data_IF_761366034669
#
_entry.id   IF_761366034669
#
_cell.length_a   1.000
_cell.length_b   1.000
_cell.length_c   1.000
_cell.angle_alpha   90.00
_cell.angle_beta   90.00
_cell.angle_gamma   90.00
#
_symmetry.space_group_name_H-M   'P 1'
#
loop_
_entity.id
_entity.type
_entity.pdbx_description
1 polymer ?
#
# COMPACT_ATOMS: atom_id res chain seq x y z
N UNK A 1 18.62 -14.33 13.30
CA UNK A 1 16.93 -14.92 13.35
C UNK A 1 16.98 -15.65 11.81
N UNK A 2 16.06 -15.93 11.54
CA UNK A 2 15.97 -16.75 10.23
C UNK A 2 14.35 -16.87 10.45
N UNK A 3 13.95 -16.06 9.15
CA UNK A 3 12.49 -15.53 8.82
C UNK A 3 11.89 -16.01 7.99
N UNK A 4 11.33 -16.40 7.65
CA UNK A 4 10.20 -17.04 6.59
C UNK A 4 8.89 -15.80 6.20
N UNK A 5 8.92 -15.24 5.10
CA UNK A 5 8.27 -14.72 4.49
C UNK A 5 7.54 -14.69 3.58
N UNK A 6 6.09 -15.29 3.22
CA UNK A 6 5.09 -15.66 2.71
C UNK A 6 4.10 -14.50 2.15
N UNK A 7 4.44 -14.35 0.79
CA UNK A 7 3.38 -13.76 -0.10
C UNK A 7 2.69 -13.97 -1.43
N UNK A 8 1.89 -13.93 -1.76
CA UNK A 8 1.25 -14.16 -3.28
C UNK A 8 1.88 -13.98 -4.35
N UNK A 9 2.65 -12.40 -4.47
CA UNK A 9 3.46 -11.69 -5.16
C UNK A 9 4.44 -11.02 -5.17
N UNK A 10 5.88 -11.28 -5.18
CA UNK A 10 6.78 -10.91 -5.55
C UNK A 10 7.50 -10.19 -6.38
N UNK A 11 8.39 -9.39 -6.21
CA UNK A 11 9.22 -8.96 -7.68
C UNK A 11 9.39 -10.27 -8.95
N UNK A 12 8.74 -9.36 -10.34
CA UNK A 12 9.23 -8.12 -10.73
C UNK A 12 7.68 -7.62 -10.61
N UNK A 13 6.24 -8.19 -9.94
CA UNK A 13 5.21 -7.79 -10.01
C UNK A 13 5.11 -6.28 -8.81
N UNK A 14 4.32 -5.80 -9.04
CA UNK A 14 4.63 -4.27 -8.32
C UNK A 14 3.53 -3.63 -7.72
N UNK A 15 2.78 -3.42 -6.63
CA UNK A 15 1.82 -3.54 -5.64
C UNK A 15 2.13 -3.25 -4.22
N UNK A 16 1.39 -2.23 -3.55
CA UNK A 16 2.00 -2.28 -2.25
C UNK A 16 1.99 -2.84 -1.48
N UNK A 17 2.16 -4.49 -1.40
CA UNK A 17 2.18 -5.56 -0.68
C UNK A 17 3.72 -6.25 -1.31
N UNK A 18 3.97 -6.05 -2.17
CA UNK A 18 5.14 -6.52 -2.51
C UNK A 18 6.16 -5.43 -2.47
N UNK A 19 5.99 -4.12 -2.55
CA UNK A 19 6.91 -3.06 -1.97
C UNK A 19 6.82 -3.13 -0.51
N UNK A 20 5.97 -3.85 0.30
CA UNK A 20 6.07 -3.45 1.76
C UNK A 20 7.02 -4.72 1.83
N UNK A 21 6.89 -5.64 1.10
CA UNK A 21 7.54 -7.09 1.66
C UNK A 21 9.47 -6.92 1.41
N UNK A 22 9.18 -6.18 -0.02
CA UNK A 22 10.80 -5.74 -0.37
C UNK A 22 11.24 -5.56 0.83
N UNK A 23 11.13 -3.91 1.18
CA UNK A 23 11.25 -2.77 2.21
C UNK A 23 11.84 -3.64 3.56
N UNK A 24 10.67 -4.65 4.21
CA UNK A 24 11.16 -4.90 5.06
C UNK A 24 11.91 -6.47 4.85
N UNK A 25 11.85 -7.14 3.93
CA UNK A 25 13.09 -8.05 3.79
C UNK A 25 14.57 -7.53 3.13
N UNK A 26 14.61 -6.13 3.14
CA UNK A 26 15.85 -5.11 2.91
C UNK A 26 16.15 -5.05 4.43
N UNK A 27 15.41 -4.26 4.97
CA UNK A 27 15.74 -4.04 6.45
C UNK A 27 15.95 -4.92 7.11
N UNK A 28 15.69 -6.30 7.10
CA UNK A 28 15.61 -7.35 7.94
C UNK A 28 16.99 -8.19 7.55
N UNK A 29 17.48 -8.08 6.57
CA UNK A 29 19.05 -8.20 5.46
C UNK A 29 20.19 -7.30 6.48
N UNK A 30 19.66 -5.92 6.74
CA UNK A 30 20.52 -4.94 6.88
C UNK A 30 20.83 -5.29 8.17
N UNK A 31 20.14 -5.80 9.58
CA UNK A 31 20.11 -6.07 10.84
C UNK A 31 20.83 -7.63 10.73
N UNK A 32 21.20 -8.17 9.48
CA UNK A 32 21.79 -9.29 9.73
C UNK A 32 21.33 -10.49 9.93
N UNK A 33 19.76 -10.36 9.93
CA UNK A 33 18.82 -11.51 10.12
C UNK A 33 19.22 -12.82 8.36
N UNK A 34 18.70 -13.66 8.38
CA UNK A 34 18.61 -14.90 7.27
C UNK A 34 17.11 -14.52 6.86
N UNK A 35 17.06 -14.26 5.52
CA UNK A 35 15.54 -14.01 4.99
C UNK A 35 15.06 -14.92 3.91
N UNK A 36 13.78 -15.61 4.16
CA UNK A 36 13.20 -16.43 2.90
C UNK A 36 12.04 -16.01 2.31
N UNK A 37 12.12 -15.22 1.09
CA UNK A 37 11.26 -14.92 0.35
C UNK A 37 10.34 -15.95 -0.13
N UNK A 38 8.80 -16.94 0.41
CA UNK A 38 8.42 -17.99 -0.24
C UNK A 38 7.04 -16.89 -1.52
N UNK A 39 7.43 -17.09 -2.41
CA UNK A 39 6.34 -16.18 -3.70
C UNK A 39 5.77 -16.93 -5.24
N UNK A 40 4.79 -17.23 -5.27
CA UNK A 40 4.40 -17.89 -6.16
C UNK A 40 5.05 -16.96 -7.50
N UNK A 41 5.30 -18.13 -8.51
CA UNK A 41 5.48 -17.70 -9.66
C UNK A 41 5.21 -18.79 -11.09
N UNK A 42 4.27 -18.18 -11.85
CA UNK A 42 3.74 -18.74 -13.06
C UNK A 42 4.61 -19.04 -14.14
N UNK A 43 5.57 -18.87 -14.14
CA UNK A 43 6.45 -18.67 -14.91
C UNK A 43 7.39 -20.31 -15.24
N UNK A 44 7.47 -21.08 -13.28
CA UNK A 44 8.23 -21.83 -13.49
C UNK A 44 7.13 -23.23 -13.14
N UNK A 45 7.45 -24.37 -13.61
CA UNK A 45 6.91 -25.30 -12.83
C UNK A 45 7.50 -26.48 -11.89
N UNK A 46 8.67 -25.58 -11.47
CA UNK A 46 9.41 -26.52 -10.26
C UNK A 46 9.49 -25.39 -9.34
N UNK A 47 10.04 -25.77 -7.84
CA UNK A 47 10.48 -25.03 -6.55
C UNK A 47 11.78 -24.66 -7.37
N UNK A 48 12.09 -23.60 -6.94
CA UNK A 48 13.80 -23.35 -7.12
C UNK A 48 14.05 -22.19 -5.86
N UNK A 49 15.01 -21.97 -5.48
CA UNK A 49 16.02 -20.34 -4.37
C UNK A 49 16.49 -20.11 -4.99
N UNK A 50 16.15 -18.84 -5.18
CA UNK A 50 17.21 -18.22 -6.03
C UNK A 50 17.76 -16.44 -5.24
N UNK A 51 18.63 -16.05 -4.98
CA UNK A 51 18.98 -14.47 -4.26
C UNK A 51 17.73 -14.77 -2.81
N UNK A 52 17.53 -16.33 -2.12
CA UNK A 52 16.83 -15.47 -1.08
C UNK A 52 15.22 -15.81 -1.41
N UNK A 53 14.97 -16.17 -2.34
CA UNK A 53 13.28 -16.48 -2.78
C UNK A 53 13.56 -17.60 -3.50
N UNK A 54 12.30 -18.45 -2.59
CA UNK A 54 11.64 -19.42 -3.02
C UNK A 54 10.69 -19.37 -4.11
N UNK A 55 10.66 -19.86 -5.26
CA UNK A 55 9.85 -19.16 -6.40
C UNK A 55 8.97 -20.83 -6.75
N UNK A 56 7.41 -20.61 -6.18
CA UNK A 56 6.69 -21.69 -6.34
C UNK A 56 5.68 -21.50 -7.74
N UNK A 57 5.45 -22.87 -8.46
CA UNK A 57 5.05 -23.12 -9.49
C UNK A 57 3.38 -22.65 -8.86
N UNK A 58 2.30 -21.78 -9.82
CA UNK A 58 1.43 -21.06 -10.08
C UNK A 58 0.56 -20.99 -11.17
N UNK A 59 -0.61 -21.52 -10.95
CA UNK A 59 -1.57 -20.60 -12.18
C UNK A 59 -1.62 -19.11 -12.65
N UNK A 60 -1.49 -18.54 -13.26
CA UNK A 60 -1.76 -17.39 -13.73
C UNK A 60 -3.47 -17.73 -13.91
N UNK A 61 -3.94 -16.32 -13.27
CA UNK A 61 -5.32 -16.05 -12.90
C UNK A 61 -5.71 -14.97 -13.47
N UNK A 62 -6.41 -14.87 -14.28
CA UNK A 62 -7.14 -13.51 -14.92
C UNK A 62 -8.44 -12.50 -13.81
N UNK A 63 -8.57 -13.61 -12.56
CA UNK A 63 -9.24 -12.89 -11.58
C UNK A 63 -8.49 -12.51 -10.81
N UNK A 64 -6.93 -12.85 -10.29
CA UNK A 64 -6.52 -11.67 -9.47
C UNK A 64 -5.39 -11.19 -10.31
N UNK A 65 -6.01 -10.14 -11.37
CA UNK A 65 -5.05 -9.00 -11.77
C UNK A 65 -3.76 -9.71 -12.31
N UNK A 66 -3.82 -11.24 -13.13
CA UNK A 66 -2.95 -11.92 -13.96
C UNK A 66 -1.58 -12.36 -12.93
N UNK A 67 -1.96 -12.65 -11.75
CA UNK A 67 -0.82 -12.73 -10.98
C UNK A 67 -1.32 -14.67 -10.98
N UNK A 68 0.29 -15.06 -10.33
CA UNK A 68 -0.05 -16.10 -10.13
C UNK A 68 -0.88 -16.87 -8.99
N UNK A 69 -1.47 -17.93 -8.73
CA UNK A 69 -1.89 -18.26 -7.49
C UNK A 69 -1.06 -19.79 -7.70
N UNK A 70 -0.69 -20.02 -6.41
CA UNK A 70 -0.02 -21.43 -6.10
C UNK A 70 -1.01 -21.80 -5.47
N UNK A 71 -0.61 -23.70 -5.37
CA UNK A 71 -1.15 -24.81 -4.22
C UNK A 71 -0.88 -24.19 -3.13
N UNK A 72 -1.79 -24.45 -1.94
CA UNK A 72 -1.85 -24.44 -0.75
C UNK A 72 -0.86 -25.48 -0.18
N UNK A 73 -0.92 -26.51 -0.57
CA UNK A 73 -0.61 -27.32 -0.34
C UNK A 73 0.64 -28.18 -1.18
N UNK A 74 1.82 -28.17 -1.10
CA UNK A 74 3.38 -28.90 -1.77
C UNK A 74 4.46 -29.56 -0.77
N UNK A 75 4.36 -30.66 -1.03
CA UNK A 75 5.63 -31.52 -0.14
C UNK A 75 7.02 -30.55 -0.01
N UNK A 76 7.28 -30.62 -1.51
CA UNK A 76 8.33 -29.88 -1.95
C UNK A 76 8.50 -28.49 -1.38
N UNK A 77 7.39 -27.71 -1.52
CA UNK A 77 7.87 -26.40 -1.08
C UNK A 77 7.99 -26.45 0.75
N UNK A 78 7.37 -27.32 1.50
CA UNK A 78 7.61 -27.85 3.13
C UNK A 78 8.83 -28.41 3.39
N UNK A 79 9.30 -28.86 2.18
CA UNK A 79 10.41 -29.29 2.91
C UNK A 79 11.68 -28.40 2.41
N UNK A 80 11.76 -27.72 1.20
CA UNK A 80 12.52 -26.20 1.13
C UNK A 80 12.46 -25.47 2.35
N UNK A 81 11.34 -24.88 3.00
CA UNK A 81 11.02 -24.29 4.25
C UNK A 81 11.63 -24.69 5.34
N UNK A 82 11.71 -26.62 5.55
CA UNK A 82 12.35 -27.25 6.71
C UNK A 82 13.54 -27.02 6.89
N UNK A 83 14.02 -26.94 5.37
CA UNK A 83 15.52 -27.23 5.50
C UNK A 83 16.53 -25.35 5.33
N UNK A 84 15.62 -24.28 5.71
CA UNK A 84 16.14 -23.48 6.08
C UNK A 84 15.96 -23.27 7.66
N UNK A 85 14.98 -23.93 7.92
CA UNK A 85 14.70 -23.95 9.68
C UNK A 85 14.28 -22.36 10.05
N UNK A 86 13.33 -21.84 9.58
CA UNK A 86 12.88 -20.77 10.22
C UNK A 86 12.56 -20.79 11.61
N UNK A 87 13.27 -19.68 12.32
CA UNK A 87 12.83 -19.03 13.84
C UNK A 87 11.18 -18.81 13.87
N UNK A 88 10.43 -18.28 12.71
CA UNK A 88 8.90 -17.83 12.46
C UNK A 88 8.99 -17.75 11.26
N UNK A 89 7.44 -17.48 11.10
CA UNK A 89 7.13 -17.25 9.94
C UNK A 89 6.39 -16.50 9.25
N UNK A 90 6.16 -15.20 8.62
CA UNK A 90 5.41 -14.27 8.75
C UNK A 90 4.44 -14.55 7.36
N UNK A 91 3.22 -14.27 6.99
CA UNK A 91 2.43 -14.36 5.95
C UNK A 91 1.76 -12.75 5.83
N UNK A 92 1.71 -12.55 4.62
CA UNK A 92 1.37 -11.35 3.89
C UNK A 92 0.12 -11.35 3.07
N UNK A 93 -0.13 -12.42 2.62
CA UNK A 93 -1.52 -12.64 2.09
C UNK A 93 -2.17 -13.88 2.45
N UNK A 94 -3.58 -14.25 2.04
CA UNK A 94 -4.50 -15.14 3.02
C UNK A 94 -5.06 -16.19 1.76
N UNK A 95 -4.14 -16.24 0.39
CA UNK A 95 -4.82 -17.41 -0.38
C UNK A 95 -3.40 -18.99 -0.41
N UNK A 96 -3.25 -19.13 -1.65
CA UNK A 96 -2.43 -20.32 -1.88
C UNK A 96 -1.17 -20.41 -1.07
N UNK A 97 -0.13 -19.24 -1.04
CA UNK A 97 1.15 -18.97 -0.48
C UNK A 97 0.47 -18.69 0.77
N UNK A 98 0.00 -18.08 1.66
CA UNK A 98 -0.13 -17.61 2.60
C UNK A 98 -1.17 -18.84 3.28
N UNK A 99 -1.57 -19.35 3.14
CA UNK A 99 -2.25 -20.83 3.49
C UNK A 99 -1.03 -21.90 3.77
N UNK A 100 -0.01 -21.91 2.84
CA UNK A 100 1.00 -22.81 2.78
C UNK A 100 2.15 -22.07 3.75
N UNK A 101 2.06 -21.01 4.18
CA UNK A 101 2.70 -20.53 5.02
C UNK A 101 2.30 -20.78 6.95
N UNK A 102 0.87 -20.39 7.09
CA UNK A 102 -0.05 -21.41 7.85
C UNK A 102 0.13 -22.98 8.70
N UNK A 103 -0.01 -23.64 6.96
CA UNK A 103 0.81 -25.11 7.54
C UNK A 103 1.68 -25.36 7.68
N UNK A 104 2.83 -24.71 7.23
CA UNK A 104 4.43 -24.60 7.35
C UNK A 104 4.43 -24.14 8.76
N UNK A 105 3.65 -23.33 9.67
CA UNK A 105 4.26 -22.97 10.84
C UNK A 105 3.36 -24.32 11.91
N UNK A 106 2.41 -24.53 11.49
CA UNK A 106 1.60 -25.53 12.19
C UNK A 106 2.70 -27.03 12.52
N UNK A 107 3.19 -27.45 10.86
CA UNK A 107 3.83 -28.62 11.01
C UNK A 107 5.40 -28.36 11.64
N UNK A 108 6.13 -27.37 11.56
CA UNK A 108 7.77 -27.38 11.95
C UNK A 108 7.26 -26.76 13.44
N UNK A 109 6.08 -26.07 13.91
CA UNK A 109 5.68 -25.59 15.63
C UNK A 109 6.49 -24.33 15.63
N UNK A 110 6.70 -23.62 14.93
CA UNK A 110 7.35 -22.04 15.21
C UNK A 110 6.05 -21.23 15.21
N UNK A 111 6.46 -19.73 15.74
CA UNK A 111 5.27 -19.07 15.39
C UNK A 111 4.89 -18.61 14.30
N UNK A 112 3.69 -17.69 14.19
CA UNK A 112 2.90 -16.90 13.01
C UNK A 112 2.90 -15.71 13.18
N UNK A 113 3.25 -15.54 12.61
CA UNK A 113 2.75 -13.21 12.37
C UNK A 113 2.09 -13.54 11.09
N UNK A 114 0.97 -12.84 11.01
CA UNK A 114 0.19 -12.37 10.16
C UNK A 114 -0.47 -10.90 9.68
N UNK A 115 0.31 -10.73 8.73
CA UNK A 115 0.29 -8.80 8.77
C UNK A 115 -1.25 -9.10 7.94
N UNK A 116 -2.34 -8.27 7.68
CA UNK A 116 -3.79 -7.90 6.83
C UNK A 116 -3.28 -6.90 6.24
N UNK A 117 -2.85 -6.90 4.97
CA UNK A 117 -3.02 -5.50 3.56
C UNK A 117 -3.82 -4.82 3.38
N UNK A 118 -4.91 -5.61 3.44
CA UNK A 118 -6.16 -5.16 2.18
C UNK A 118 -7.63 -5.53 3.07
N UNK A 119 -8.35 -4.65 2.68
CA UNK A 119 -9.78 -4.51 3.72
C UNK A 119 -10.60 -5.31 2.45
N UNK A 120 -10.56 -6.52 2.96
CA UNK A 120 -11.08 -7.21 1.99
C UNK A 120 -13.00 -6.82 1.24
N UNK A 121 -13.56 -6.45 2.31
CA UNK A 121 -15.35 -5.85 2.15
C UNK A 121 -15.19 -4.73 1.40
N UNK A 122 -13.90 -3.81 1.06
CA UNK A 122 -14.08 -3.25 0.26
C UNK A 122 -13.85 -3.69 -1.41
N UNK A 123 -13.47 -5.11 -1.72
CA UNK A 123 -13.17 -5.52 -2.95
C UNK A 123 -14.60 -6.31 -3.42
N UNK A 124 -15.44 -7.18 -2.34
CA UNK A 124 -16.44 -7.92 -2.56
C UNK A 124 -16.95 -7.91 -3.98
N UNK A 125 -17.00 -6.43 -4.16
CA UNK A 125 -17.92 -6.37 -5.86
C UNK A 125 -17.33 -7.05 -6.87
N UNK A 126 -16.29 -6.47 -6.58
CA UNK A 126 -15.48 -7.62 -8.12
C UNK A 126 -15.95 -8.77 -8.25
N UNK A 127 -15.77 -9.53 -7.07
CA UNK A 127 -15.94 -11.59 -6.99
C UNK A 127 -17.17 -11.59 -6.69
N UNK A 128 -18.34 -11.27 -6.19
CA UNK A 128 -19.65 -11.20 -5.68
C UNK A 128 -20.56 -10.41 -6.90
N UNK A 129 -22.03 -11.18 -7.11
CA UNK A 129 -22.92 -10.39 -7.49
C UNK A 129 -23.32 -9.50 -6.47
N UNK A 130 -24.41 -8.59 -6.91
CA UNK A 130 -24.48 -7.71 -5.37
C UNK A 130 -25.62 -8.42 -4.65
N UNK A 131 -26.95 -9.31 -4.98
CA UNK A 131 -27.39 -9.95 -4.01
C UNK A 131 -26.90 -11.04 -3.51
N UNK A 132 -25.66 -11.32 -3.65
CA UNK A 132 -24.96 -12.21 -2.69
C UNK A 132 -23.70 -11.58 -2.04
N UNK A 133 -23.84 -10.31 -2.13
CA UNK A 133 -22.53 -9.56 -1.32
C UNK A 133 -22.92 -9.86 0.22
N UNK A 134 -23.92 -9.93 1.24
CA UNK A 134 -24.01 -10.40 2.18
C UNK A 134 -23.52 -11.60 2.60
N UNK A 135 -23.65 -12.81 1.96
CA UNK A 135 -23.06 -13.76 2.07
C UNK A 135 -21.91 -13.83 1.51
N UNK A 136 -21.37 -13.42 0.48
CA UNK A 136 -19.80 -13.57 0.44
C UNK A 136 -18.71 -12.39 1.56
N UNK A 137 -19.86 -11.20 2.23
CA UNK A 137 -19.48 -10.91 3.46
C UNK A 137 -19.23 -11.75 4.62
N UNK A 138 -20.13 -12.49 4.68
CA UNK A 138 -20.00 -13.39 5.44
C UNK A 138 -19.26 -14.70 5.49
N UNK A 139 -18.98 -15.07 4.51
CA UNK A 139 -17.66 -16.63 4.30
C UNK A 139 -16.53 -15.87 4.47
N UNK A 140 -16.29 -14.37 3.83
CA UNK A 140 -15.33 -13.87 3.81
C UNK A 140 -14.64 -13.63 5.21
N UNK A 141 -15.71 -13.11 6.11
CA UNK A 141 -15.24 -12.49 7.74
C UNK A 141 -15.50 -14.52 8.36
N UNK A 142 -15.42 -15.38 8.42
CA UNK A 142 -15.80 -16.43 8.64
C UNK A 142 -14.45 -16.93 8.35
N UNK A 143 -14.10 -16.80 7.15
CA UNK A 143 -11.97 -17.15 6.89
C UNK A 143 -11.52 -16.30 7.11
N UNK A 144 -11.43 -15.26 7.21
CA UNK A 144 -10.23 -14.12 7.53
C UNK A 144 -10.29 -14.20 9.47
N UNK A 145 -11.67 -14.60 10.10
CA UNK A 145 -11.24 -14.62 11.57
C UNK A 145 -10.86 -16.45 11.56
N UNK A 146 -10.90 -17.27 10.62
CA UNK A 146 -10.28 -18.42 10.79
C UNK A 146 -8.80 -18.01 10.81
N UNK A 147 -8.08 -17.20 10.10
CA UNK A 147 -6.69 -16.98 9.77
C UNK A 147 -6.30 -16.26 10.93
N UNK A 148 -6.93 -14.89 11.14
CA UNK A 148 -6.71 -14.52 12.35
C UNK A 148 -6.14 -15.42 13.49
N UNK A 149 -7.45 -16.30 13.67
CA UNK A 149 -6.86 -17.16 15.08
C UNK A 149 -6.00 -18.04 15.35
N UNK A 150 -5.68 -18.70 13.99
CA UNK A 150 -4.49 -19.37 13.91
C UNK A 150 -3.15 -18.25 13.64
N UNK A 151 -3.06 -17.07 13.90
CA UNK A 151 -1.83 -16.39 13.87
C UNK A 151 -1.64 -16.52 15.35
N UNK A 152 -0.49 -16.35 15.64
CA UNK A 152 0.54 -16.18 17.14
C UNK A 152 0.03 -14.82 17.44
N UNK A 153 0.82 -13.93 16.50
CA UNK A 153 0.74 -12.39 16.85
C UNK A 153 -0.07 -11.71 15.08
N UNK A 154 -0.83 -10.77 15.01
CA UNK A 154 -0.95 -9.88 14.40
C UNK A 154 -0.57 -8.49 14.13
N UNK A 155 -0.76 -8.45 12.64
CA UNK A 155 0.03 -7.14 12.24
C UNK A 155 -0.89 -6.01 11.10
N UNK A 156 -0.64 -5.31 11.21
CA UNK A 156 -1.46 -4.17 10.41
C UNK A 156 -0.77 -2.89 10.04
N UNK A 157 -1.23 -1.94 8.84
CA UNK A 157 -0.66 -0.96 9.20
C UNK A 157 -1.50 0.15 9.15
N UNK A 158 -2.35 -0.10 9.64
CA UNK A 158 -3.29 0.75 10.48
C UNK A 158 -4.27 0.47 11.78
N UNK A 159 -4.66 1.23 12.36
CA UNK A 159 -6.03 0.87 13.71
C UNK A 159 -7.17 0.26 12.79
N UNK A 160 -7.34 0.42 11.52
CA UNK A 160 -8.70 -0.43 10.49
C UNK A 160 -8.63 -1.58 10.88
N UNK A 161 -6.60 -1.98 11.02
CA UNK A 161 -6.90 -3.81 11.19
C UNK A 161 -7.40 -3.97 12.15
N UNK A 162 -7.70 -4.01 13.42
CA UNK A 162 -7.49 -4.04 14.74
C UNK A 162 -9.11 -3.90 14.71
N UNK A 163 -9.90 -2.73 13.96
CA UNK A 163 -11.58 -2.79 13.90
C UNK A 163 -12.01 -3.93 13.30
N UNK A 164 -11.26 -4.28 11.95
CA UNK A 164 -11.57 -4.95 10.56
C UNK A 164 -11.56 -6.42 11.74
N UNK A 165 -10.74 -6.96 12.67
CA UNK A 165 -10.39 -7.96 13.32
C UNK A 165 -11.51 -8.04 14.41
N UNK A 166 -11.39 -7.21 15.02
CA UNK A 166 -13.04 -7.30 16.33
C UNK A 166 -14.30 -7.56 15.65
N UNK A 167 -14.60 -6.60 14.48
CA UNK A 167 -15.67 -7.03 13.72
C UNK A 167 -16.11 -8.25 13.42
N UNK A 168 -15.15 -8.78 13.06
CA UNK A 168 -15.49 -10.74 12.79
C UNK A 168 -14.81 -11.25 13.82
N UNK A 169 -14.92 -10.94 14.92
CA UNK A 169 -14.94 -11.89 16.18
C UNK A 169 -13.52 -12.19 16.41
N UNK A 170 -12.68 -11.81 15.91
CA UNK A 170 -11.28 -11.82 16.80
C UNK A 170 -10.62 -11.40 17.80
N UNK A 171 -10.44 -12.02 19.07
CA UNK A 171 -9.82 -11.14 20.02
C UNK A 171 -8.12 -10.49 20.18
N UNK A 172 -7.84 -10.81 19.47
CA UNK A 172 -6.41 -10.84 19.47
C UNK A 172 -6.08 -9.34 19.21
N UNK A 173 -5.27 -8.71 20.00
CA UNK A 173 -4.74 -7.61 19.22
C UNK A 173 -3.98 -7.20 18.31
N UNK A 174 -3.91 -6.38 17.23
CA UNK A 174 -3.13 -6.12 16.34
C UNK A 174 -2.06 -5.35 16.43
N UNK A 175 -1.04 -5.29 16.04
CA UNK A 175 0.36 -4.62 16.37
C UNK A 175 0.35 -4.03 14.73
N UNK A 176 0.23 -2.21 15.35
CA UNK A 176 -0.39 -1.52 14.26
C UNK A 176 1.27 -1.24 13.91
N UNK A 177 1.72 -1.41 12.55
CA UNK A 177 3.20 -1.32 12.08
C UNK A 177 2.90 -0.38 10.67
N UNK A 178 3.09 1.13 10.62
CA UNK A 178 2.90 1.50 9.51
C UNK A 178 4.02 0.60 8.64
N UNK A 179 3.22 1.16 7.03
CA UNK A 179 4.13 0.87 6.18
C UNK A 179 5.34 1.85 5.65
N UNK A 180 6.27 1.52 4.75
CA UNK A 180 7.33 2.01 4.90
C UNK A 180 7.49 2.22 2.98
N UNK A 181 8.64 3.46 2.73
CA UNK A 181 8.84 3.76 1.58
C UNK A 181 10.09 3.87 1.24
N UNK A 182 10.70 3.43 0.26
CA UNK A 182 12.14 3.99 -0.10
C UNK A 182 12.48 5.64 0.18
N UNK A 183 12.93 6.07 1.17
CA UNK A 183 13.23 6.89 1.40
C UNK A 183 14.42 7.79 0.15
N UNK A 184 15.28 7.02 -0.07
CA UNK A 184 16.20 7.56 -0.82
C UNK A 184 15.88 7.74 -2.19
N UNK A 185 15.35 6.42 -2.61
CA UNK A 185 14.87 6.71 -4.27
C UNK A 185 13.84 8.23 -4.22
N UNK A 186 12.46 8.10 -3.28
CA UNK A 186 11.96 9.97 -3.69
C UNK A 186 12.68 10.87 -3.02
N UNK A 187 13.81 11.12 -2.39
CA UNK A 187 14.12 11.88 -2.18
C UNK A 187 14.49 13.13 -2.96
N UNK A 188 14.13 14.41 -2.82
CA UNK A 188 13.98 15.83 -3.83
C UNK A 188 15.52 15.92 -4.50
N UNK A 189 16.62 15.43 -3.77
CA UNK A 189 17.90 15.60 -3.79
C UNK A 189 18.37 14.90 -5.08
N UNK A 190 18.07 13.82 -5.56
CA UNK A 190 17.97 12.99 -6.45
C UNK A 190 17.24 13.44 -8.02
N UNK A 191 16.36 14.07 -8.01
CA UNK A 191 15.18 14.36 -9.07
C UNK A 191 16.12 16.30 -9.47
N UNK A 192 16.17 15.62 -10.97
CA UNK A 192 16.63 17.11 -11.68
C UNK A 192 15.77 17.74 -11.85
N UNK A 193 15.92 19.46 -12.03
CA UNK A 193 14.80 20.15 -12.68
C UNK A 193 14.43 19.75 -14.39
N UNK A 194 15.79 19.02 -14.97
CA UNK A 194 14.81 18.55 -16.34
C UNK A 194 14.02 17.28 -16.63
N UNK A 195 13.98 16.70 -15.51
CA UNK A 195 12.72 16.09 -15.13
C UNK A 195 11.39 16.29 -14.98
N UNK A 196 11.54 17.67 -13.99
CA UNK A 196 10.52 18.09 -14.03
C UNK A 196 9.87 19.10 -15.28
N UNK A 197 10.51 19.58 -16.18
CA UNK A 197 10.44 20.29 -17.36
C UNK A 197 9.75 19.52 -18.33
N UNK A 198 10.50 18.65 -18.41
CA UNK A 198 9.93 17.53 -19.16
C UNK A 198 8.89 16.75 -18.66
N UNK A 199 8.36 16.42 -17.53
CA UNK A 199 7.10 16.21 -17.40
C UNK A 199 6.00 17.32 -17.42
N UNK A 200 5.94 18.70 -17.46
CA UNK A 200 5.31 19.36 -17.73
C UNK A 200 5.11 19.61 -19.33
N UNK A 201 6.27 19.47 -19.91
CA UNK A 201 6.09 20.11 -21.48
C UNK A 201 5.59 18.54 -22.11
N UNK A 202 5.88 17.02 -21.82
CA UNK A 202 5.07 16.04 -22.21
C UNK A 202 3.58 16.73 -21.62
N UNK A 203 2.99 16.65 -21.23
CA UNK A 203 1.57 17.39 -20.66
C UNK A 203 0.83 18.77 -20.85
N UNK A 204 1.84 19.07 -21.89
CA UNK A 204 1.60 20.81 -21.76
C UNK A 204 1.05 21.42 -20.87
N UNK A 205 1.78 21.29 -19.61
CA UNK A 205 1.39 21.89 -18.72
C UNK A 205 2.04 23.37 -18.52
N UNK A 206 1.39 24.45 -18.08
CA UNK A 206 1.97 26.13 -18.10
C UNK A 206 2.71 26.00 -16.42
N UNK A 207 4.02 26.70 -17.15
CA UNK A 207 4.89 27.05 -15.45
C UNK A 207 3.89 27.90 -14.46
N UNK A 208 3.05 28.70 -14.97
CA UNK A 208 1.94 28.95 -13.50
C UNK A 208 1.19 28.42 -12.85
N UNK A 209 0.73 27.01 -13.46
CA UNK A 209 -0.28 25.70 -13.04
C UNK A 209 0.33 25.21 -11.83
N UNK A 210 -0.54 25.34 -10.99
CA UNK A 210 -0.04 24.42 -10.03
C UNK A 210 -0.59 22.96 -9.89
N UNK A 211 -0.20 21.85 -9.77
CA UNK A 211 -0.43 20.38 -10.11
C UNK A 211 -0.63 19.81 -8.92
N UNK A 212 -1.97 19.33 -8.78
CA UNK A 212 -2.16 18.45 -7.79
C UNK A 212 -1.93 16.84 -7.88
N UNK A 213 -1.51 16.05 -7.44
CA UNK A 213 -1.86 14.57 -8.20
C UNK A 213 -2.32 13.30 -7.01
N UNK A 214 -3.13 12.70 -7.50
CA UNK A 214 -3.41 11.46 -7.39
C UNK A 214 -2.85 10.00 -7.97
N UNK A 215 -2.46 9.31 -6.64
CA UNK A 215 -1.12 8.30 -7.20
C UNK A 215 -1.79 7.20 -6.95
N UNK A 216 -2.08 6.05 -8.07
CA UNK A 216 -2.42 4.43 -7.26
C UNK A 216 -3.47 4.00 -8.79
N UNK A 217 -3.69 3.20 -8.03
CA UNK A 217 -4.52 2.00 -9.12
C UNK A 217 -6.27 2.19 -9.06
N UNK A 218 -6.55 2.69 -10.39
CA UNK A 218 -7.57 3.33 -10.57
C UNK A 218 -8.75 2.26 -10.56
N UNK A 219 -9.45 1.95 -8.93
CA UNK A 219 -10.12 1.00 -8.84
C UNK A 219 -11.76 2.33 -8.08
N UNK A 220 -12.95 1.68 -8.04
CA UNK A 220 -13.96 1.96 -7.22
C UNK A 220 -13.55 2.68 -5.69
N UNK A 221 -12.76 1.51 -5.28
CA UNK A 221 -11.94 1.84 -3.81
C UNK A 221 -11.42 2.86 -3.50
N UNK A 222 -10.98 3.69 -4.52
CA UNK A 222 -9.86 4.77 -4.31
C UNK A 222 -10.79 5.92 -4.85
N UNK A 223 -11.80 6.02 -4.89
CA UNK A 223 -13.04 6.97 -4.91
C UNK A 223 -12.26 8.12 -5.76
N UNK A 224 -11.80 7.76 -7.08
CA UNK A 224 -11.17 8.93 -7.95
C UNK A 224 -12.90 9.76 -8.30
N UNK A 225 -13.99 8.64 -8.49
CA UNK A 225 -14.79 9.77 -8.77
C UNK A 225 -15.50 10.49 -8.28
N UNK A 226 -15.40 10.62 -7.42
CA UNK A 226 -15.71 11.48 -5.97
C UNK A 226 -14.96 13.06 -5.60
N UNK A 227 -13.30 12.60 -6.28
CA UNK A 227 -11.94 13.18 -6.20
C UNK A 227 -12.71 14.45 -7.69
N UNK A 228 -13.12 13.81 -9.00
CA UNK A 228 -13.61 14.32 -10.19
C UNK A 228 -14.96 15.37 -9.36
N UNK A 229 -15.81 14.62 -9.03
CA UNK A 229 -16.73 15.51 -8.86
C UNK A 229 -16.57 16.28 -7.69
N UNK A 230 -15.49 16.60 -6.44
CA UNK A 230 -15.21 17.39 -5.76
C UNK A 230 -14.88 18.97 -6.66
N UNK A 231 -13.72 18.36 -7.80
CA UNK A 231 -13.02 18.97 -8.44
C UNK A 231 -14.21 19.64 -9.48
N UNK A 232 -14.95 19.37 -10.07
CA UNK A 232 -16.03 19.90 -10.76
C UNK A 232 -16.89 21.16 -10.33
N UNK A 233 -16.94 20.98 -9.24
CA UNK A 233 -17.67 22.07 -8.03
C UNK A 233 -17.11 22.74 -8.08
N UNK A 234 -16.22 23.08 -7.93
CA UNK A 234 -15.30 23.73 -6.99
C UNK A 234 -13.94 24.42 -7.69
N UNK A 235 -13.60 23.92 -8.31
CA UNK A 235 -12.28 24.46 -9.39
C UNK A 235 -12.62 24.53 -10.98
N UNK A 236 -11.91 25.88 -10.78
CA UNK A 236 -12.78 26.32 -12.57
C UNK A 236 -11.08 26.83 -12.89
N UNK A 237 -11.15 27.26 -13.93
CA UNK A 237 -10.31 27.27 -15.13
C UNK A 237 -9.13 28.54 -14.74
N UNK A 238 -9.52 29.55 -13.73
CA UNK A 238 -9.19 30.83 -13.49
C UNK A 238 -8.14 30.61 -12.42
N UNK A 239 -8.61 29.52 -11.35
CA UNK A 239 -7.70 28.74 -10.13
C UNK A 239 -6.29 28.42 -10.66
N UNK A 240 -6.18 28.67 -11.82
CA UNK A 240 -4.97 28.03 -12.29
C UNK A 240 -4.48 26.42 -11.56
N UNK A 241 -5.26 25.74 -11.67
CA UNK A 241 -4.61 24.30 -10.58
C UNK A 241 -5.55 23.22 -11.82
N UNK A 242 -4.62 22.05 -12.08
CA UNK A 242 -4.88 20.86 -12.90
C UNK A 242 -4.60 19.78 -11.73
N UNK A 243 -5.29 18.47 -12.46
CA UNK A 243 -5.25 17.75 -11.29
C UNK A 243 -5.01 16.28 -12.24
N UNK A 244 -3.72 15.80 -11.82
CA UNK A 244 -3.17 14.57 -12.15
C UNK A 244 -3.12 13.46 -11.40
N UNK A 245 -3.72 12.30 -12.47
CA UNK A 245 -4.03 10.98 -11.78
C UNK A 245 -3.41 10.24 -12.76
N UNK A 246 -2.27 10.26 -11.55
CA UNK A 246 -1.17 8.82 -12.11
C UNK A 246 -1.19 7.24 -11.79
N UNK A 247 -1.57 6.66 -12.15
CA UNK A 247 -1.84 4.95 -12.60
C UNK A 247 -3.03 4.47 -12.98
N UNK A 248 -3.47 3.09 -13.85
CA UNK A 248 -4.01 2.70 -14.70
C UNK A 248 -4.89 1.56 -13.83
N UNK A 249 -6.12 1.05 -14.15
CA UNK A 249 -7.26 0.28 -13.74
C UNK A 249 -8.12 0.06 -14.31
N UNK A 250 -9.13 -0.79 -13.72
CA UNK A 250 -10.23 -1.01 -14.37
C UNK A 250 -11.44 -0.17 -14.67
N UNK A 251 -11.64 1.30 -13.86
CA UNK A 251 -12.22 1.54 -14.01
C UNK A 251 -11.82 3.28 -14.65
N UNK A 252 -10.27 3.18 -15.26
CA UNK A 252 -9.92 4.61 -16.05
C UNK A 252 -10.73 4.54 -16.87
N UNK A 253 -11.37 4.11 -17.88
CA UNK A 253 -11.92 4.77 -18.85
C UNK A 253 -13.32 5.39 -18.66
N UNK A 254 -13.99 5.16 -17.37
CA UNK A 254 -15.12 5.25 -16.53
C UNK A 254 -14.56 6.53 -16.05
N UNK A 255 -13.33 6.82 -15.50
CA UNK A 255 -13.10 8.27 -15.13
C UNK A 255 -12.67 9.56 -16.24
N UNK A 256 -11.97 8.47 -16.81
CA UNK A 256 -11.73 9.84 -18.11
C UNK A 256 -13.47 9.77 -19.07
N UNK A 257 -13.70 9.41 -19.25
CA UNK A 257 -15.40 9.79 -19.35
C UNK A 257 -16.39 10.71 -18.76
N UNK A 258 -15.89 10.30 -17.56
CA UNK A 258 -17.10 11.49 -16.15
C UNK A 258 -16.09 12.44 -15.89
N UNK A 259 -14.90 12.94 -16.65
CA UNK A 259 -13.84 14.16 -16.60
C UNK A 259 -15.25 14.78 -17.56
N UNK A 260 -15.44 14.12 -19.19
CA UNK A 260 -15.66 14.75 -19.86
C UNK A 260 -17.18 15.43 -19.98
N UNK A 261 -18.35 14.74 -19.40
CA UNK A 261 -19.50 14.56 -18.92
C UNK A 261 -19.43 15.84 -17.69
N UNK A 262 -18.57 15.84 -16.63
CA UNK A 262 -18.09 17.24 -15.69
C UNK A 262 -17.46 18.62 -16.70
N UNK A 263 -17.21 18.37 -18.07
CA UNK A 263 -16.51 19.43 -18.36
C UNK A 263 -15.05 20.03 -18.05
N UNK A 264 -14.56 19.06 -17.47
CA UNK A 264 -13.53 19.28 -16.59
C UNK A 264 -12.34 18.90 -17.52
N UNK A 265 -12.18 17.96 -18.42
CA UNK A 265 -11.38 17.08 -18.96
C UNK A 265 -10.12 17.85 -19.19
N UNK A 266 -10.21 19.31 -19.89
CA UNK A 266 -8.73 20.30 -19.68
C UNK A 266 -8.16 20.21 -18.79
N UNK A 267 -8.93 20.47 -17.16
CA UNK A 267 -8.14 20.70 -16.23
C UNK A 267 -7.27 19.06 -15.21
N UNK A 268 -7.70 18.09 -16.36
CA UNK A 268 -7.48 16.70 -15.50
C UNK A 268 -6.54 15.90 -16.66
N UNK A 269 -5.38 15.28 -15.85
CA UNK A 269 -4.66 14.82 -16.92
C UNK A 269 -4.63 13.10 -16.65
N UNK A 270 -5.17 12.45 -17.86
CA UNK A 270 -4.69 10.66 -17.22
C UNK A 270 -3.41 10.06 -17.60
N UNK A 271 -2.40 9.85 -16.80
CA UNK A 271 -0.64 9.64 -17.34
C UNK A 271 -1.00 8.21 -18.11
N UNK A 272 -1.83 7.26 -17.31
CA UNK A 272 -1.69 5.86 -17.27
C UNK A 272 -1.29 5.19 -15.98
N UNK A 273 -0.49 3.49 -16.57
CA UNK A 273 -0.06 3.41 -15.21
C UNK A 273 1.69 3.44 -15.99
N UNK A 274 2.06 3.92 -14.69
CA UNK A 274 3.46 4.66 -14.79
C UNK A 274 4.61 3.29 -13.91
N UNK A 275 5.54 2.53 -14.14
CA UNK A 275 6.56 1.80 -13.79
C UNK A 275 7.04 2.60 -12.38
N UNK A 276 7.20 1.96 -11.77
CA UNK A 276 7.51 2.32 -10.08
C UNK A 276 8.70 3.28 -10.13
N UNK A 277 9.96 2.80 -10.71
CA UNK A 277 11.15 3.11 -10.98
C UNK A 277 11.18 4.31 -11.49
N UNK A 278 10.05 4.34 -12.22
CA UNK A 278 10.17 6.01 -13.13
C UNK A 278 9.19 6.89 -12.32
N UNK A 279 8.65 6.34 -10.86
CA UNK A 279 8.14 7.46 -10.43
C UNK A 279 7.93 8.50 -9.82
N UNK A 280 9.52 8.85 -9.14
CA UNK A 280 9.69 9.48 -8.84
C UNK A 280 9.80 10.96 -9.33
N UNK A 281 10.37 11.42 -10.80
CA UNK A 281 9.94 12.40 -11.54
C UNK A 281 8.60 13.09 -11.42
N UNK A 282 7.69 11.99 -11.69
CA UNK A 282 6.01 12.30 -11.16
C UNK A 282 5.93 13.13 -10.19
N UNK A 283 5.61 12.15 -9.23
CA UNK A 283 5.84 12.87 -7.95
C UNK A 283 6.59 14.57 -7.85
N UNK A 284 7.88 14.79 -8.04
CA UNK A 284 8.55 15.65 -8.01
C UNK A 284 8.17 17.23 -9.16
N UNK A 285 7.35 16.69 -9.90
CA UNK A 285 6.93 17.16 -10.65
C UNK A 285 5.36 17.85 -10.64
N UNK A 286 4.67 17.94 -9.38
CA UNK A 286 3.48 17.95 -8.91
C UNK A 286 3.90 18.68 -7.23
N UNK A 287 2.64 20.03 -7.39
CA UNK A 287 3.10 20.19 -5.98
C UNK A 287 1.81 19.91 -4.66
N UNK A 288 1.17 19.36 -4.63
CA UNK A 288 0.16 18.85 -3.90
C UNK A 288 0.09 17.26 -4.20
N UNK A 289 0.00 16.19 -3.34
CA UNK A 289 -0.68 14.86 -3.16
C UNK A 289 -2.21 15.30 -2.83
N UNK A 290 -2.92 14.42 -3.75
CA UNK A 290 -4.67 14.71 -3.11
C UNK A 290 -5.51 13.58 -3.30
N UNK A 291 -6.43 12.86 -2.29
CA UNK A 291 -6.46 11.92 -2.50
C UNK A 291 -8.28 11.83 -1.61
N UNK A 292 -9.15 11.18 -1.82
CA UNK A 292 -10.92 11.15 -1.68
C UNK A 292 -10.96 9.71 -1.30
N UNK A 293 -9.98 8.56 -1.08
CA UNK A 293 -10.03 7.58 -0.80
C UNK A 293 -10.22 7.54 0.80
N UNK A 294 -11.34 6.32 1.35
CA UNK A 294 -11.42 6.01 2.17
C UNK A 294 -11.43 4.39 2.73
N UNK A 295 -10.73 3.79 1.68
CA UNK A 295 -10.44 2.48 2.03
C UNK A 295 -8.68 2.34 2.35
N UNK A 296 -8.16 3.39 2.16
CA UNK A 296 -6.76 3.11 2.40
C UNK A 296 -6.01 2.71 3.84
N UNK A 297 -5.56 2.08 4.12
CA UNK A 297 -5.11 1.49 5.32
C UNK A 297 -3.76 2.90 6.18
N UNK A 298 -3.03 2.31 4.80
CA UNK A 298 -1.72 3.02 4.61
C UNK A 298 -0.73 3.14 4.02
N UNK A 299 -1.34 4.28 3.00
CA UNK A 299 -1.32 4.48 1.35
C UNK A 299 0.25 4.57 1.29
N UNK A 300 1.03 3.65 0.54
CA UNK A 300 2.27 3.82 0.20
C UNK A 300 2.77 5.28 -0.72
N UNK A 301 1.55 4.64 -1.77
CA UNK A 301 1.93 5.80 -2.93
C UNK A 301 1.95 7.52 -1.97
N UNK A 302 1.00 7.90 -1.16
CA UNK A 302 1.24 9.39 0.06
C UNK A 302 2.16 9.32 0.31
N UNK A 303 3.20 8.40 1.31
CA UNK A 303 4.42 7.86 1.94
C UNK A 303 5.40 8.58 1.05
N UNK A 304 5.71 8.09 -0.66
CA UNK A 304 5.96 8.12 -1.74
C UNK A 304 6.27 10.00 -1.99
N UNK A 305 5.01 10.54 -2.26
CA UNK A 305 4.95 11.53 -2.08
C UNK A 305 5.33 12.56 -1.44
N UNK A 306 5.04 12.02 0.09
CA UNK A 306 5.84 13.02 1.25
C UNK A 306 7.25 12.89 1.43
N UNK A 307 8.08 11.55 0.55
CA UNK A 307 9.74 11.70 0.66
C UNK A 307 9.74 12.61 -0.32
N UNK A 308 9.22 12.77 -1.02
CA UNK A 308 9.41 14.38 -2.31
C UNK A 308 9.24 15.57 -1.59
N UNK A 309 8.26 15.43 -0.84
CA UNK A 309 8.25 17.25 -0.07
C UNK A 309 6.78 17.26 -0.47
N UNK A 310 5.83 16.11 -1.40
CA UNK A 310 4.38 16.77 -1.52
C UNK A 310 3.73 17.25 -0.13
N UNK A 311 3.42 18.24 -0.04
CA UNK A 311 1.89 18.16 1.21
C UNK A 311 0.60 17.22 0.75
N UNK A 312 0.17 16.89 1.25
CA UNK A 312 -0.95 15.71 1.43
C UNK A 312 -2.51 16.35 1.63
N UNK A 313 -3.41 16.47 0.82
CA UNK A 313 -4.58 16.92 1.13
C UNK A 313 -5.28 15.66 0.72
N UNK A 314 -5.91 15.07 2.27
CA UNK A 314 -7.10 13.88 2.21
C UNK A 314 -8.29 14.16 2.55
N UNK A 315 -9.16 13.76 1.77
CA UNK A 315 -10.48 13.48 2.68
C UNK A 315 -10.29 12.84 4.40
N UNK A 316 -11.50 13.44 4.73
CA UNK A 316 -11.65 12.93 6.80
C UNK A 316 -12.21 11.40 6.58
N UNK A 317 -11.32 10.65 7.17
CA UNK A 317 -11.78 9.42 7.33
C UNK A 317 -11.62 9.41 9.19
N UNK A 318 -12.79 8.95 9.89
CA UNK A 318 -12.83 9.07 11.23
C UNK A 318 -11.46 7.82 11.59
N UNK A 319 -11.56 6.85 11.16
CA UNK A 319 -10.96 5.34 10.98
C UNK A 319 -9.64 5.81 10.82
N UNK A 320 -9.20 6.74 10.28
CA UNK A 320 -7.34 6.71 9.98
C UNK A 320 -7.29 8.49 11.22
N UNK A 321 -8.15 8.75 12.11
CA UNK A 321 -7.89 9.95 12.39
C UNK A 321 -6.82 9.73 13.63
N UNK A 322 -6.39 8.71 14.30
CA UNK A 322 -5.46 8.55 15.08
C UNK A 322 -3.81 7.94 14.20
N UNK A 323 -4.14 7.70 13.11
CA UNK A 323 -2.78 7.48 11.82
C UNK A 323 -2.00 8.61 11.39
N UNK A 324 -1.49 9.51 12.19
CA UNK A 324 -1.10 10.33 12.02
C UNK A 324 -0.03 11.04 10.91
N UNK A 325 -0.64 9.95 9.81
CA UNK A 325 0.34 10.08 8.74
C UNK A 325 0.05 11.80 8.27
N UNK A 326 -1.06 12.31 8.01
CA UNK A 326 -1.36 13.32 7.81
C UNK A 326 -2.11 14.57 9.17
N UNK A 327 -0.37 15.27 9.43
CA UNK A 327 -0.78 16.08 10.63
C UNK A 327 -1.58 17.90 10.03
N UNK A 328 -2.68 17.98 10.22
CA UNK A 328 -3.56 18.86 9.75
C UNK A 328 -2.77 20.32 9.96
N UNK A 329 -2.35 21.26 8.97
CA UNK A 329 -1.38 22.35 9.14
C UNK A 329 0.19 22.11 9.18
N UNK A 330 0.32 20.80 9.37
CA UNK A 330 1.76 20.32 9.51
C UNK A 330 2.58 19.77 8.45
N UNK A 331 2.22 19.03 8.14
CA UNK A 331 2.52 18.22 6.71
C UNK A 331 1.28 17.88 5.34
N UNK A 332 0.55 18.53 5.61
CA UNK A 332 -1.03 18.46 4.77
C UNK A 332 -2.23 19.04 5.41
N UNK A 333 -2.97 18.55 4.90
CA UNK A 333 -4.49 19.47 5.50
C UNK A 333 -5.49 17.96 5.03
N UNK A 334 -6.50 18.28 6.16
CA UNK A 334 -7.72 17.28 5.89
C UNK A 334 -8.93 18.01 5.28
N UNK A 335 -9.69 17.85 4.31
CA UNK A 335 -10.96 17.91 4.23
C UNK A 335 -11.87 17.40 4.09
N UNK A 336 -13.53 17.53 4.63
CA UNK A 336 -15.18 17.06 4.76
C UNK A 336 -15.31 17.50 3.71
N UNK A 337 -15.79 18.73 2.85
CA UNK A 337 -16.45 18.92 1.81
C UNK A 337 -15.23 19.43 0.43
N UNK A 338 -15.92 19.09 -1.34
CA UNK A 338 -15.42 19.88 -1.93
C UNK A 338 -15.20 21.48 -1.85
N UNK A 339 -15.86 22.05 -1.07
CA UNK A 339 -15.48 23.92 -0.55
C UNK A 339 -14.31 23.55 0.44
N UNK A 340 -14.30 22.78 1.00
CA UNK A 340 -12.77 22.62 2.09
C UNK A 340 -11.72 22.21 0.96
N UNK A 341 -11.84 21.51 0.05
CA UNK A 341 -11.13 20.82 -0.66
C UNK A 341 -10.20 22.18 -1.45
N UNK A 342 -10.94 22.70 -1.95
CA UNK A 342 -10.87 23.72 -2.95
C UNK A 342 -10.27 24.89 -2.29
N UNK A 343 -10.64 25.26 -0.87
CA UNK A 343 -10.41 26.06 0.11
C UNK A 343 -8.43 26.11 0.18
N UNK A 344 -8.58 24.66 0.66
CA UNK A 344 -6.72 24.25 1.37
C UNK A 344 -5.83 24.35 -0.09
N UNK A 345 -6.72 23.71 -1.01
CA UNK A 345 -5.71 23.94 -2.65
C UNK A 345 -5.18 25.66 -3.05
N UNK A 346 -6.57 26.37 -2.94
CA UNK A 346 -6.09 27.30 -3.26
C UNK A 346 -4.89 28.42 -2.23
N UNK A 347 -5.31 27.71 -1.12
CA UNK A 347 -4.03 28.29 0.52
C UNK A 347 -2.69 27.78 -0.18
N UNK A 348 -2.51 26.49 -0.55
CA UNK A 348 -1.43 26.09 -0.60
C UNK A 348 -0.48 26.61 -2.15
N UNK A 349 -1.06 26.91 -3.02
CA UNK A 349 -0.96 28.01 -4.45
C UNK A 349 -0.66 29.07 -3.65
N UNK A 350 -1.20 29.55 -2.83
CA UNK A 350 -0.62 30.96 -2.75
C UNK A 350 0.01 31.25 -1.49
N UNK A 351 0.58 29.82 -0.97
CA UNK A 351 1.81 30.27 -0.16
C UNK A 351 3.20 31.28 -0.43
N UNK A 352 4.03 31.86 0.40
CA UNK A 352 5.03 32.64 -0.11
C UNK A 352 6.01 31.70 -0.49
N UNK A 353 7.14 31.68 -1.14
CA UNK A 353 8.06 30.48 -1.19
C UNK A 353 8.38 29.96 -0.27
N UNK A 354 8.90 31.21 0.87
CA UNK A 354 9.44 30.78 2.48
C UNK A 354 8.52 30.07 3.10
N UNK A 355 7.24 30.16 2.77
CA UNK A 355 6.44 28.99 3.77
C UNK A 355 6.32 27.80 2.84
N UNK A 356 6.09 27.62 1.75
CA UNK A 356 6.23 26.51 0.97
C UNK A 356 6.95 25.62 1.16
N UNK A 357 8.54 26.68 1.57
CA UNK A 357 9.70 25.64 1.62
C UNK A 357 9.24 25.49 3.30
N UNK A 358 8.66 25.70 4.01
CA UNK A 358 8.63 24.87 5.44
C UNK A 358 7.75 23.82 5.57
N UNK A 359 6.86 24.08 4.82
CA UNK A 359 5.53 23.18 4.20
C UNK A 359 6.49 21.67 4.25
N UNK A 360 7.04 21.48 3.21
CA UNK A 360 7.97 21.04 2.37
C UNK A 360 8.91 20.36 3.48
N UNK A 361 9.93 20.98 3.94
CA UNK A 361 10.66 20.38 4.91
C UNK A 361 9.95 19.82 6.23
N UNK A 362 8.78 20.04 6.18
CA UNK A 362 8.01 19.39 7.58
C UNK A 362 7.51 17.96 6.99
N UNK A 363 7.08 18.21 5.57
CA UNK A 363 6.32 17.16 5.12
C UNK A 363 7.52 15.56 5.18
N UNK A 364 8.97 16.19 4.75
CA UNK A 364 9.92 15.47 4.20
C UNK A 364 10.43 14.56 6.06
N UNK A 365 10.78 15.86 7.05
CA UNK A 365 10.54 15.11 8.27
C UNK A 365 9.90 14.41 8.42
N UNK A 366 8.54 14.53 8.76
CA UNK A 366 7.11 13.50 9.28
C UNK A 366 7.49 11.71 8.29
N UNK A 367 8.30 12.04 7.63
CA UNK A 367 8.22 10.45 7.02
C UNK A 367 10.00 10.05 7.05
N UNK A 368 10.62 10.89 7.87
CA UNK A 368 12.14 9.93 8.04
C UNK A 368 11.80 8.67 8.51
N UNK A 369 10.97 8.34 9.47
CA UNK A 369 10.50 7.57 10.45
C UNK A 369 10.12 6.04 9.71
N UNK A 370 9.72 6.10 8.19
CA UNK A 370 8.87 5.11 7.49
C UNK A 370 10.10 4.43 6.99
N UNK A 371 11.00 4.55 6.91
CA UNK A 371 12.10 3.86 5.92
C UNK A 371 12.74 2.34 6.23
N UNK A 372 13.39 1.54 5.57
CA UNK A 372 13.40 -0.24 5.95
C UNK A 372 13.30 -0.66 7.43
N UNK A 373 14.87 0.61 8.17
CA UNK A 373 15.04 0.32 9.07
C UNK A 373 13.97 0.39 10.60
N UNK A 374 13.30 1.51 10.44
CA UNK A 374 12.17 1.14 11.25
C UNK A 374 11.10 0.84 11.22
N UNK A 375 10.81 0.16 9.94
CA UNK A 375 9.91 -1.40 9.64
C UNK A 375 10.33 -2.49 9.92
N UNK A 376 11.66 -2.98 10.18
CA UNK A 376 12.13 -4.02 10.50
C UNK A 376 12.11 -4.32 11.98
N UNK A 377 12.80 -2.63 12.48
CA UNK A 377 12.82 -2.61 14.04
C UNK A 377 11.64 -3.29 14.86
N UNK A 378 10.25 -2.48 13.76
CA UNK A 378 8.90 -2.53 15.06
C UNK A 378 8.57 -3.88 14.56
N UNK A 379 8.78 -4.81 13.26
CA UNK A 379 8.46 -5.95 12.70
C UNK A 379 9.14 -6.72 13.95
N UNK A 380 10.39 -6.47 13.78
CA UNK A 380 11.33 -7.38 15.00
C UNK A 380 10.96 -8.05 16.17
N UNK A 381 10.50 -6.52 16.78
CA UNK A 381 9.60 -6.40 18.31
C UNK A 381 8.70 -7.53 18.44
N UNK A 382 8.12 -7.57 16.97
CA UNK A 382 6.41 -8.16 16.87
C UNK A 382 7.30 -10.11 16.50
N UNK A 383 8.60 -9.69 15.91
CA UNK A 383 8.79 -11.47 16.45
C UNK A 383 9.28 -11.69 17.46
N UNK A 384 9.95 -11.24 18.39
CA UNK A 384 10.12 -11.33 19.82
C UNK A 384 9.16 -11.64 20.87
N UNK A 385 7.95 -10.90 20.57
CA UNK A 385 6.48 -10.88 20.85
C UNK A 385 6.20 -12.84 20.85
N UNK A 386 5.81 -12.92 19.46
CA UNK A 386 5.56 -14.16 18.77
C UNK A 386 6.13 -15.81 19.44
N UNK A 387 7.71 -14.93 19.39
CA UNK A 387 8.54 -16.16 20.17
C UNK A 387 8.17 -16.31 21.32
N UNK A 388 7.47 -15.71 22.23
CA UNK A 388 7.70 -15.57 23.78
C UNK A 388 6.28 -16.03 24.26
N UNK A 389 5.21 -16.02 23.19
CA UNK A 389 3.91 -16.21 23.34
C UNK A 389 3.88 -17.84 22.44
N UNK A 390 5.03 -18.37 21.92
CA UNK A 390 4.29 -19.61 21.42
C UNK A 390 4.18 -20.52 22.18
N UNK A 391 3.75 -21.65 22.37
CA UNK A 391 3.53 -22.73 23.53
C UNK A 391 5.06 -23.33 22.91
N UNK A 392 5.36 -23.21 23.97
CA UNK A 392 6.46 -24.10 24.89
C UNK A 392 6.76 -25.74 23.79
N UNK A 393 7.66 -25.13 23.17
CA UNK A 393 7.62 -27.12 22.71
C UNK A 393 8.56 -28.07 22.92
N UNK A 394 8.43 -27.44 24.69
CA UNK A 394 9.54 -28.36 25.71
C UNK A 394 8.52 -29.50 26.43
N UNK A 395 7.12 -29.20 26.43
CA UNK A 395 6.45 -29.84 27.22
C UNK A 395 5.07 -31.33 26.18
N UNK A 396 6.19 -31.95 25.76
CA UNK A 396 5.66 -32.80 25.06
C UNK A 396 6.54 -33.78 24.75
#
# INVERSE_FOLDING_TARGET
>A
MRIALFTETYLPHINGVVTHVKILRDGLLQQGHEVLVVTADYQTRQHYVKDGILHCPAIKSKRFYGYGVASPFSRRRLKLVQDFRPDIIHIHNEFGIGLSGIFAAKQLHVPLVYTLHTMYDDYLYYVAPRHLLRVAKKISHDYFRLLGNAATELTGPSPKCQEYFQQIGVKKAVNVIPNAVELDDFSPDRISAENKSAFRRRYHIPDDVMVACFVGRLGHEKSVDVLLDYWARTITPEDRIMLCIIGGGPVQGELEQQAKDLGIDSMVIFTGAVPHDQMPPYYASCDVYVTASLSDTNSISMLEGMATGLPVLRRYDALNENVDQVRNGVNGYIFNSPEEMAAELRRIKNLSPEQLSILKASVIESVKRSGAEALANYTYNVYRKAMANAPNSKEK
#
